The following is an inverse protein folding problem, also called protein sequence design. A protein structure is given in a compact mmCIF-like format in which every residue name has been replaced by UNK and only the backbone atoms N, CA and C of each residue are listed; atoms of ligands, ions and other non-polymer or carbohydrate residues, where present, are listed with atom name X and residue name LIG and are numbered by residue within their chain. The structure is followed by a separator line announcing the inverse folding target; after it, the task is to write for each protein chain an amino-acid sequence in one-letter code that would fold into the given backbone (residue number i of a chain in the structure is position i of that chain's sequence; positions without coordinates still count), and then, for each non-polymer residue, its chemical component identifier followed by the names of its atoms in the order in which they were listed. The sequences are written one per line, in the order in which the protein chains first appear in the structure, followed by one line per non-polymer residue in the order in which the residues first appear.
data_IF_407391853126
#
_entry.id   IF_407391853126
#
_cell.length_a   1.000
_cell.length_b   1.000
_cell.length_c   1.000
_cell.angle_alpha   90.00
_cell.angle_beta   90.00
_cell.angle_gamma   90.00
#
_symmetry.space_group_name_H-M   'P 1'
#
loop_
_entity.id
_entity.type
_entity.pdbx_description
1 polymer ?
#
# COMPACT_ATOMS: atom_id res chain seq x y z
N UNK A 1 -4.49 3.65 5.94
CA UNK A 1 -4.27 2.66 5.29
C UNK A 1 -5.60 1.92 4.57
N UNK A 2 -6.60 1.76 6.07
CA UNK A 2 -7.48 1.01 6.15
C UNK A 2 -8.73 1.57 4.28
N UNK A 3 -8.82 3.33 4.41
CA UNK A 3 -9.11 3.86 3.42
C UNK A 3 -9.06 3.62 2.01
N UNK A 4 -7.33 3.54 2.01
CA UNK A 4 -7.01 3.14 0.76
C UNK A 4 -7.26 1.91 -0.30
N UNK A 5 -6.94 0.58 1.49
CA UNK A 5 -6.88 -0.45 0.93
C UNK A 5 -8.63 -1.09 0.57
N UNK A 6 -9.35 -0.74 1.10
CA UNK A 6 -10.49 -1.13 1.46
C UNK A 6 -11.83 -0.05 0.64
N UNK A 7 -10.91 0.96 0.23
CA UNK A 7 -12.09 1.90 -0.54
C UNK A 7 -11.36 2.20 -2.28
N UNK A 8 -10.43 2.70 -2.15
CA UNK A 8 -9.53 3.25 -3.06
C UNK A 8 -9.28 2.22 -4.30
N UNK A 9 -8.38 1.20 -3.53
CA UNK A 9 -8.47 -0.01 -4.51
C UNK A 9 -9.46 -0.67 -5.00
N UNK A 10 -10.48 -1.08 -4.02
CA UNK A 10 -11.45 -1.77 -5.22
C UNK A 10 -12.58 -0.98 -6.23
N UNK A 11 -12.25 0.51 -5.85
CA UNK A 11 -13.14 1.27 -6.82
C UNK A 11 -12.30 2.07 -7.92
N UNK A 12 -10.87 1.83 -8.12
CA UNK A 12 -10.31 1.73 -9.07
C UNK A 12 -10.37 0.27 -9.76
N UNK A 13 -10.49 -0.75 -9.19
CA UNK A 13 -10.38 -2.01 -9.94
C UNK A 13 -12.13 -2.51 -10.88
N UNK A 14 -13.00 -1.19 -9.86
CA UNK A 14 -14.19 -1.71 -10.51
C UNK A 14 -14.24 -0.58 -11.72
N UNK A 15 -13.78 1.12 -11.34
CA UNK A 15 -13.66 1.29 -12.92
C UNK A 15 -12.97 0.71 -14.05
N UNK A 16 -12.15 0.16 -13.80
CA UNK A 16 -11.23 -0.50 -14.83
C UNK A 16 -11.95 -2.05 -15.71
N UNK A 17 -12.26 -2.12 -14.66
CA UNK A 17 -13.15 -4.16 -15.15
C UNK A 17 -14.63 -4.02 -15.18
N UNK A 18 -15.14 -2.45 -14.70
CA UNK A 18 -16.74 -2.99 -15.00
C UNK A 18 -17.26 -4.43 -14.66
N UNK A 19 -16.53 -5.32 -13.48
CA UNK A 19 -17.26 -6.47 -12.84
C UNK A 19 -17.15 -6.10 -11.58
N UNK A 20 -17.89 -7.05 -10.62
CA UNK A 20 -17.36 -7.26 -8.96
C UNK A 20 -16.14 -7.13 -9.02
N UNK A 21 -15.42 -6.03 -7.76
CA UNK A 21 -14.03 -6.07 -7.65
C UNK A 21 -13.62 -6.97 -6.39
N UNK A 22 -14.85 -6.75 -5.62
CA UNK A 22 -14.70 -7.47 -3.92
C UNK A 22 -13.98 -8.81 -3.90
N UNK A 23 -14.09 -9.96 -5.06
CA UNK A 23 -14.11 -11.26 -5.07
C UNK A 23 -12.31 -11.33 -5.22
N UNK A 24 -12.07 -10.38 -6.25
CA UNK A 24 -10.72 -10.03 -6.84
C UNK A 24 -9.95 -9.67 -5.57
N UNK A 25 -10.03 -8.59 -4.99
CA UNK A 25 -9.21 -7.62 -3.92
C UNK A 25 -9.28 -8.53 -2.82
N UNK A 26 -10.64 -9.04 -2.50
CA UNK A 26 -10.42 -10.27 -1.15
C UNK A 26 -9.61 -11.05 -0.74
N UNK A 27 -9.52 -12.09 -2.06
CA UNK A 27 -8.59 -12.70 -2.50
C UNK A 27 -7.03 -12.19 -2.39
N UNK A 28 -6.65 -11.62 -3.28
CA UNK A 28 -5.43 -10.91 -3.07
C UNK A 28 -5.42 -10.10 -1.31
N UNK A 29 -6.12 -9.72 -0.87
CA UNK A 29 -5.67 -9.11 0.14
C UNK A 29 -5.44 -10.16 1.42
N UNK A 30 -5.89 -11.57 1.06
CA UNK A 30 -6.16 -12.71 1.98
C UNK A 30 -5.01 -13.57 1.75
N UNK A 31 -4.63 -13.88 0.57
CA UNK A 31 -3.12 -14.33 0.32
C UNK A 31 -2.16 -13.32 0.46
N UNK A 32 -2.31 -12.21 -0.37
CA UNK A 32 -1.19 -11.46 -0.55
C UNK A 32 -0.62 -10.83 0.81
N UNK A 33 -1.91 -9.63 1.56
CA UNK A 33 -1.92 -9.12 2.53
C UNK A 33 -1.59 -9.59 4.18
N UNK A 34 -1.69 -11.15 4.08
CA UNK A 34 -1.61 -11.56 5.49
C UNK A 34 0.18 -11.72 5.39
N UNK A 35 0.01 -12.50 4.26
CA UNK A 35 2.18 -12.61 4.25
C UNK A 35 2.87 -10.86 4.51
N UNK A 36 2.30 -10.28 3.69
CA UNK A 36 3.08 -8.78 3.71
C UNK A 36 2.78 -8.40 5.13
N UNK A 37 1.97 -9.09 5.92
CA UNK A 37 2.07 -7.98 7.24
C UNK A 37 2.53 -8.42 7.96
N UNK A 38 3.28 -10.37 8.35
CA UNK A 38 3.88 -10.95 9.07
C UNK A 38 5.57 -10.63 8.97
N UNK A 39 5.36 -10.51 7.36
CA UNK A 39 6.80 -10.49 6.75
C UNK A 39 7.44 -8.89 6.90
N UNK A 40 6.66 -7.30 7.17
CA UNK A 40 7.09 -6.40 6.98
C UNK A 40 7.78 -6.56 5.74
N UNK A 41 7.53 -6.71 4.67
CA UNK A 41 9.36 -6.66 3.75
C UNK A 41 8.10 -6.84 1.89
N UNK A 42 7.88 -5.46 1.56
CA UNK A 42 7.33 -5.80 -0.17
C UNK A 42 8.09 -6.40 -1.03
N UNK A 43 9.38 -6.70 -0.70
CA UNK A 43 10.46 -7.86 -1.71
C UNK A 43 10.25 -9.18 -1.48
N UNK A 44 9.57 -9.26 0.37
CA UNK A 44 9.53 -10.41 0.86
C UNK A 44 8.46 -11.25 -0.02
N UNK A 45 7.41 -10.34 -0.27
CA UNK A 45 6.08 -10.72 -1.08
C UNK A 45 6.39 -11.30 -2.79
N UNK A 46 7.24 -10.44 -3.40
CA UNK A 46 7.31 -11.30 -4.80
C UNK A 46 6.86 -12.63 -4.86
N UNK A 47 7.77 -13.59 -4.26
CA UNK A 47 6.86 -14.85 -4.93
C UNK A 47 5.95 -15.05 -4.82
N UNK A 48 5.36 -14.64 -3.66
CA UNK A 48 3.53 -15.03 -3.49
C UNK A 48 2.71 -14.25 -4.61
N UNK A 49 3.37 -12.90 -4.37
CA UNK A 49 2.69 -12.26 -5.59
C UNK A 49 2.30 -13.18 -6.84
N UNK A 50 3.16 -13.33 -7.65
CA UNK A 50 4.18 -13.67 -8.54
C UNK A 50 2.91 -15.69 -8.79
N UNK A 51 3.05 -15.90 -7.84
CA UNK A 51 2.19 -17.25 -7.67
C UNK A 51 0.61 -16.88 -8.00
N UNK A 52 0.22 -15.78 -7.21
CA UNK A 52 -0.99 -15.49 -7.43
C UNK A 52 -1.42 -14.95 -8.96
N UNK A 53 -0.51 -14.36 -9.41
CA UNK A 53 -0.61 -13.70 -10.58
C UNK A 53 -0.64 -15.13 -11.69
N UNK A 54 -0.27 -16.16 -11.38
CA UNK A 54 -0.20 -17.52 -12.15
C UNK A 54 -1.42 -18.18 -11.98
N UNK A 55 -2.05 -18.41 -11.07
CA UNK A 55 -3.27 -18.49 -10.64
C UNK A 55 -4.47 -17.94 -11.26
N UNK A 56 -4.42 -16.51 -11.21
CA UNK A 56 -5.32 -15.89 -12.08
C UNK A 56 -5.50 -15.96 -13.67
N UNK A 57 -3.91 -16.43 -14.53
CA UNK A 57 -4.17 -16.60 -15.89
C UNK A 57 -3.62 -15.39 -16.54
N UNK A 58 -2.80 -14.43 -15.78
CA UNK A 58 -2.18 -13.09 -16.32
C UNK A 58 -1.23 -13.95 -17.24
N UNK A 59 -0.93 -12.63 -18.43
CA UNK A 59 0.10 -12.34 -18.66
C UNK A 59 1.60 -12.36 -18.11
N UNK A 60 2.71 -13.56 -18.89
CA UNK A 60 3.59 -13.71 -17.78
C UNK A 60 4.82 -12.55 -17.62
N UNK A 61 4.75 -12.03 -19.33
CA UNK A 61 5.97 -11.03 -19.88
C UNK A 61 5.16 -9.85 -19.30
N UNK A 62 3.99 -9.80 -19.00
CA UNK A 62 3.55 -8.41 -17.89
C UNK A 62 3.86 -8.34 -16.62
N UNK A 63 3.29 -9.34 -16.02
CA UNK A 63 3.41 -9.55 -14.14
C UNK A 63 5.09 -9.82 -13.78
N UNK A 64 5.97 -10.91 -14.54
CA UNK A 64 7.33 -10.91 -14.32
C UNK A 64 8.32 -9.66 -14.05
N UNK A 65 7.45 -8.33 -15.16
CA UNK A 65 8.30 -6.95 -14.84
C UNK A 65 7.66 -6.05 -14.06
N UNK A 66 6.61 -6.33 -14.43
CA UNK A 66 5.97 -5.20 -13.07
C UNK A 66 5.47 -5.70 -11.70
N UNK A 67 5.60 -6.33 -11.24
CA UNK A 67 5.86 -6.76 -9.43
C UNK A 67 7.12 -6.71 -9.06
N UNK A 68 8.22 -7.15 -9.27
CA UNK A 68 9.54 -6.32 -9.22
C UNK A 68 9.74 -4.70 -9.71
N UNK A 69 9.39 -4.29 -10.22
CA UNK A 69 9.26 -3.09 -10.25
C UNK A 69 8.03 -2.38 -9.60
N UNK A 70 7.03 -2.75 -9.35
CA UNK A 70 5.62 -2.15 -8.62
C UNK A 70 6.51 -2.28 -6.96
N UNK A 71 7.42 -3.45 -6.79
CA UNK A 71 7.88 -3.60 -5.48
C UNK A 71 8.67 -2.65 -4.76
N UNK A 72 9.45 -2.25 -5.45
CA UNK A 72 10.28 -0.94 -5.14
C UNK A 72 9.89 0.23 -5.73
N UNK A 73 8.76 0.60 -6.37
CA UNK A 73 8.50 1.94 -6.78
C UNK A 73 6.80 2.64 -6.22
N UNK A 74 6.24 1.25 -5.78
CA UNK A 74 5.13 1.95 -5.32
C UNK A 74 4.77 1.20 -3.99
N UNK A 75 5.34 2.38 -3.23
CA UNK A 75 5.39 2.52 -1.48
C UNK A 75 3.93 3.35 -1.14
N UNK A 76 3.15 3.09 -1.57
CA UNK A 76 1.89 3.83 -0.99
C UNK A 76 1.74 3.75 0.82
N UNK A 77 2.23 2.79 1.32
CA UNK A 77 1.91 2.71 2.33
C UNK A 77 3.46 3.77 3.44
N UNK A 78 4.46 3.57 2.64
CA UNK A 78 5.43 4.51 3.67
C UNK A 78 5.22 5.95 3.18
N UNK A 79 4.13 6.32 2.15
CA UNK A 79 4.20 7.93 1.39
C UNK A 79 3.09 8.63 2.64
N UNK A 80 2.11 7.92 2.81
CA UNK A 80 1.46 8.38 3.86
C UNK A 80 2.01 8.48 5.23
N UNK A 81 2.36 7.37 5.69
CA UNK A 81 3.21 7.53 6.89
C UNK A 81 4.00 9.02 7.38
N UNK A 82 5.08 8.84 5.86
CA UNK A 82 6.10 9.88 6.04
C UNK A 82 5.12 11.66 5.89
N UNK A 83 3.88 11.42 5.25
CA UNK A 83 3.21 12.55 4.79
C UNK A 83 2.42 12.52 6.67
N UNK A 84 2.00 11.90 7.10
CA UNK A 84 1.24 12.05 8.24
C UNK A 84 2.50 12.60 10.04
N UNK A 85 3.39 11.63 9.76
CA UNK A 85 4.42 12.21 10.13
C UNK A 85 5.02 13.70 10.36
N UNK A 86 5.21 13.74 9.17
CA UNK A 86 5.92 15.30 9.14
C UNK A 86 4.72 16.70 9.11
N UNK A 87 3.33 16.29 8.74
CA UNK A 87 2.47 16.77 9.51
C UNK A 87 1.94 16.96 11.21
N UNK A 88 2.41 15.98 11.78
CA UNK A 88 2.62 15.59 12.85
C UNK A 88 3.63 16.18 13.40
N UNK A 89 4.72 16.53 13.30
CA UNK A 89 5.87 17.12 13.55
C UNK A 89 5.76 18.64 13.22
N UNK A 90 5.32 19.27 12.52
CA UNK A 90 5.12 20.65 12.12
C UNK A 90 3.92 21.01 12.79
N UNK A 91 2.96 20.41 13.05
CA UNK A 91 2.01 20.68 14.74
C UNK A 91 2.63 20.97 15.69
N UNK A 92 3.86 19.74 16.17
CA UNK A 92 3.86 19.97 16.82
C UNK A 92 5.00 21.36 17.52
N UNK A 93 5.95 21.16 16.18
CA UNK A 93 7.41 22.79 16.20
C UNK A 93 5.85 23.86 16.09
N UNK A 94 5.17 23.83 15.21
CA UNK A 94 3.93 25.16 15.68
C UNK A 94 3.54 25.47 16.92
N UNK A 95 3.03 24.17 17.56
CA UNK A 95 2.55 24.55 19.04
C UNK A 95 3.31 24.74 19.99
N UNK A 96 4.76 24.75 19.88
CA UNK A 96 6.24 24.83 20.66
C UNK A 96 6.43 26.60 20.28
N UNK A 97 6.28 26.80 19.30
CA UNK A 97 6.46 28.03 18.76
C UNK A 97 5.51 29.29 19.22
N UNK A 98 4.28 28.67 19.45
CA UNK A 98 3.29 29.71 20.17
C UNK A 98 3.84 29.22 22.08
N UNK A 99 4.39 29.29 22.43
CA UNK A 99 4.96 29.35 23.80
C UNK A 99 6.03 30.13 23.55
N UNK A 100 5.97 31.40 24.06
CA UNK A 100 6.93 32.60 24.21
C UNK A 100 7.68 32.04 25.10
N UNK A 101 9.04 32.23 25.18
CA UNK A 101 10.32 31.85 25.85
C UNK A 101 10.30 31.80 26.90
N UNK A 102 9.48 30.82 27.68
CA UNK A 102 9.59 30.38 28.91
C UNK A 102 9.37 28.70 29.46
N UNK A 103 11.03 28.14 29.19
CA UNK A 103 10.92 26.97 30.24
C UNK A 103 12.41 26.57 29.58
N UNK A 104 13.32 27.08 30.58
CA UNK A 104 14.62 27.24 31.22
C UNK A 104 16.11 28.01 30.03
#
# INVERSE_FOLDING_TARGET
MLLVALVVNPLLVWWKIRRNPFPLVLLCLRESGVYAFFTRSSAANIPVNMALCEKLNLDRDTYSVSIPLGATINMAGAAITITVLTLAAVNTLVSRSICPRRCC
#
